data_IF_745810861623
#
_entry.id   IF_745810861623
#
_cell.length_a   1.000
_cell.length_b   1.000
_cell.length_c   1.000
_cell.angle_alpha   90.00
_cell.angle_beta   90.00
_cell.angle_gamma   90.00
#
_symmetry.space_group_name_H-M   'P 1'
#
loop_
_entity.id
_entity.type
_entity.pdbx_description
1 polymer ?
#
# COMPACT_ATOMS: atom_id res chain seq x y z
N UNK A 1 43.34 43.41 -20.63
CA UNK A 1 43.56 42.09 -20.28
C UNK A 1 44.68 41.70 -21.35
N UNK A 2 45.82 41.06 -21.47
CA UNK A 2 46.63 40.63 -22.67
C UNK A 2 46.20 39.20 -22.86
N UNK A 3 46.75 38.56 -24.19
CA UNK A 3 46.75 37.73 -24.59
C UNK A 3 47.10 36.61 -23.53
N UNK A 4 47.39 36.48 -22.68
CA UNK A 4 48.29 35.11 -21.90
C UNK A 4 47.19 35.49 -20.50
N UNK A 5 46.32 36.58 -20.33
CA UNK A 5 45.31 36.54 -19.13
C UNK A 5 44.25 36.42 -19.54
N UNK A 6 43.49 36.06 -21.20
CA UNK A 6 42.38 35.11 -21.38
C UNK A 6 42.88 33.80 -21.67
N UNK A 7 43.73 33.23 -22.12
CA UNK A 7 44.33 31.89 -21.80
C UNK A 7 44.20 31.54 -20.60
N UNK A 8 44.87 31.74 -19.54
CA UNK A 8 44.80 31.68 -18.11
C UNK A 8 42.93 31.33 -17.46
N UNK A 9 42.46 32.13 -18.08
CA UNK A 9 40.93 32.26 -17.61
C UNK A 9 40.22 31.02 -18.42
N UNK A 10 40.42 30.88 -20.04
CA UNK A 10 40.21 30.03 -20.35
C UNK A 10 40.44 28.26 -19.48
N UNK A 11 41.76 28.27 -19.32
CA UNK A 11 41.87 26.78 -18.67
C UNK A 11 41.60 26.83 -17.17
N UNK A 12 40.93 27.56 -16.71
CA UNK A 12 40.43 27.68 -15.31
C UNK A 12 39.30 27.33 -15.55
N UNK A 13 37.98 28.01 -16.47
CA UNK A 13 37.01 27.54 -16.61
C UNK A 13 36.31 26.49 -17.01
N UNK A 14 37.76 26.11 -18.19
CA UNK A 14 37.45 24.08 -18.25
C UNK A 14 37.45 23.47 -17.39
N UNK A 15 38.74 23.53 -16.02
CA UNK A 15 38.46 22.62 -15.11
C UNK A 15 37.73 22.82 -14.31
N UNK A 16 36.97 24.21 -14.07
CA UNK A 16 35.39 23.84 -13.48
C UNK A 16 34.60 22.98 -14.16
N UNK A 17 34.21 23.44 -15.15
CA UNK A 17 33.26 22.68 -15.67
C UNK A 17 33.67 20.99 -15.34
N UNK A 18 34.69 20.58 -16.51
CA UNK A 18 35.08 19.52 -15.78
C UNK A 18 34.86 18.63 -14.10
N UNK A 19 35.61 19.50 -13.46
CA UNK A 19 34.92 18.93 -11.94
C UNK A 19 33.56 19.23 -11.63
N UNK A 20 32.90 20.20 -11.48
CA UNK A 20 31.13 20.02 -11.56
C UNK A 20 30.65 19.05 -12.68
N UNK A 21 30.91 18.26 -13.64
CA UNK A 21 30.76 17.57 -14.33
C UNK A 21 31.23 15.94 -13.61
N UNK A 22 31.93 16.01 -12.84
CA UNK A 22 32.32 14.58 -11.81
C UNK A 22 31.21 14.68 -10.74
N UNK A 23 31.25 15.63 -10.34
CA UNK A 23 30.51 15.80 -9.08
C UNK A 23 28.90 15.47 -8.97
N UNK A 24 28.76 15.62 -10.40
CA UNK A 24 27.15 15.61 -10.71
C UNK A 24 26.97 13.74 -11.17
N UNK A 25 27.81 13.45 -11.34
CA UNK A 25 27.97 11.92 -12.04
C UNK A 25 28.38 11.31 -10.62
N UNK A 26 28.59 11.80 -9.62
CA UNK A 26 28.58 10.67 -8.05
C UNK A 26 27.73 11.10 -7.22
N UNK A 27 27.19 12.08 -7.60
CA UNK A 27 25.88 12.55 -6.89
C UNK A 27 24.19 11.15 -7.74
N UNK A 28 24.69 11.15 -8.97
CA UNK A 28 23.34 10.23 -10.12
C UNK A 28 23.53 9.21 -9.39
N UNK A 29 25.08 8.81 -9.00
CA UNK A 29 25.29 6.85 -9.24
C UNK A 29 24.93 6.86 -7.08
N UNK A 30 25.34 8.16 -6.80
CA UNK A 30 25.04 7.58 -5.20
C UNK A 30 23.06 7.73 -5.09
N UNK A 31 22.44 8.29 -5.89
CA UNK A 31 20.96 7.92 -5.88
C UNK A 31 20.65 7.04 -6.70
N UNK A 32 21.20 6.52 -6.86
CA UNK A 32 20.93 4.99 -8.06
C UNK A 32 21.12 3.93 -7.02
N UNK A 33 22.07 4.01 -6.27
CA UNK A 33 22.48 3.15 -5.52
C UNK A 33 21.94 3.23 -3.80
N UNK A 34 21.13 4.28 -3.68
CA UNK A 34 20.35 4.55 -2.63
C UNK A 34 18.99 4.38 -3.41
N UNK A 35 18.21 3.80 -4.39
CA UNK A 35 17.39 3.29 -5.45
C UNK A 35 17.36 2.12 -4.88
N UNK A 36 18.89 1.32 -5.34
CA UNK A 36 18.58 0.17 -5.38
C UNK A 36 18.68 -0.70 -3.90
N UNK A 37 19.34 -0.37 -3.34
CA UNK A 37 19.17 -0.01 -1.63
C UNK A 37 17.68 0.01 -1.06
N UNK A 38 17.24 0.89 -1.78
CA UNK A 38 15.56 0.97 -1.27
C UNK A 38 14.89 -0.12 -1.83
N UNK A 39 14.71 -0.68 -2.93
CA UNK A 39 14.09 -1.39 -3.38
C UNK A 39 14.59 -3.22 -3.44
N UNK A 40 15.56 -3.25 -2.62
CA UNK A 40 16.47 -4.78 -2.11
C UNK A 40 15.63 -4.68 -0.55
N UNK A 41 15.39 -3.39 0.71
CA UNK A 41 14.61 -3.71 1.25
C UNK A 41 13.50 -3.29 1.46
N UNK A 42 13.18 -2.94 0.46
CA UNK A 42 10.92 -2.69 0.61
C UNK A 42 10.68 -3.66 -0.78
N UNK A 43 10.86 -4.57 -0.61
CA UNK A 43 10.26 -5.77 -1.45
C UNK A 43 8.55 -5.26 -0.89
N UNK A 44 7.45 -5.25 -2.03
CA UNK A 44 5.90 -5.53 -1.23
C UNK A 44 6.03 -7.22 -0.93
N UNK A 45 6.47 -7.30 0.33
CA UNK A 45 6.30 -9.21 0.47
C UNK A 45 4.56 -9.51 0.76
N UNK A 46 4.14 -10.08 -0.67
CA UNK A 46 3.06 -11.03 -0.11
C UNK A 46 2.97 -11.99 1.03
N UNK A 47 2.04 -11.69 1.77
CA UNK A 47 1.96 -12.68 2.83
C UNK A 47 1.91 -13.75 2.93
N UNK A 48 1.84 -14.74 1.73
CA UNK A 48 2.27 -15.67 1.82
C UNK A 48 3.58 -16.39 1.13
N UNK A 49 4.70 -15.28 1.19
CA UNK A 49 6.12 -15.28 0.76
C UNK A 49 6.30 -15.85 2.26
N UNK A 50 6.31 -14.97 3.09
CA UNK A 50 7.05 -14.82 4.06
C UNK A 50 6.08 -16.18 5.28
N UNK A 51 5.02 -16.73 5.10
CA UNK A 51 4.45 -18.14 5.79
C UNK A 51 5.21 -18.89 5.15
N UNK A 52 5.78 -19.44 3.83
CA UNK A 52 6.42 -20.27 3.25
C UNK A 52 7.61 -20.35 3.48
N UNK A 53 8.14 -19.22 3.94
CA UNK A 53 9.69 -18.87 4.57
C UNK A 53 9.74 -19.09 6.13
N UNK A 54 8.52 -19.08 6.93
CA UNK A 54 8.72 -19.49 8.32
C UNK A 54 9.20 -21.05 8.52
N UNK A 55 8.65 -22.03 7.61
CA UNK A 55 8.89 -23.44 7.94
C UNK A 55 10.10 -23.56 6.97
N UNK A 56 11.00 -22.50 6.37
CA UNK A 56 12.52 -23.28 5.81
C UNK A 56 13.34 -22.86 7.62
N UNK A 57 14.24 -24.12 7.67
CA UNK A 57 15.18 -24.26 8.83
C UNK A 57 16.34 -23.73 8.36
N UNK A 58 16.47 -23.00 7.96
CA UNK A 58 18.13 -22.22 7.61
C UNK A 58 17.91 -20.67 8.15
N UNK A 59 18.02 -20.25 9.75
CA UNK A 59 18.50 -19.11 10.09
C UNK A 59 19.11 -18.38 9.83
N UNK A 60 19.86 -18.24 9.05
CA UNK A 60 21.22 -17.23 8.15
C UNK A 60 20.39 -16.25 7.22
N UNK A 61 19.31 -16.92 6.61
CA UNK A 61 18.64 -16.45 5.74
C UNK A 61 17.42 -15.52 5.86
N UNK A 62 16.23 -16.46 6.79
CA UNK A 62 15.06 -16.51 7.13
C UNK A 62 14.64 -16.51 8.91
N UNK A 63 15.53 -15.22 9.52
CA UNK A 63 15.26 -15.65 10.88
C UNK A 63 14.31 -14.16 11.35
N UNK A 64 12.79 -14.54 10.58
CA UNK A 64 11.44 -13.36 10.92
C UNK A 64 11.61 -13.35 12.21
N UNK A 65 11.58 -12.41 12.94
CA UNK A 65 11.21 -12.01 14.38
C UNK A 65 9.65 -11.09 14.47
N UNK A 66 9.14 -10.75 13.24
CA UNK A 66 7.69 -10.24 13.75
C UNK A 66 7.07 -9.71 11.65
N UNK A 67 6.17 -9.42 11.66
CA UNK A 67 5.80 -9.42 10.30
C UNK A 67 4.76 -7.95 10.70
N UNK A 68 4.93 -7.27 10.07
CA UNK A 68 4.29 -5.65 9.66
C UNK A 68 3.20 -5.68 8.40
N UNK A 69 1.58 -5.72 8.83
CA UNK A 69 1.06 -5.44 7.68
C UNK A 69 0.50 -4.77 7.57
N UNK A 70 0.09 -3.72 6.45
CA UNK A 70 -0.53 -2.78 6.51
C UNK A 70 -1.37 -3.10 5.39
N UNK A 71 -2.30 -2.38 5.91
CA UNK A 71 -3.72 -2.47 4.42
C UNK A 71 -3.82 -3.78 3.37
N UNK A 72 -4.15 -4.84 4.11
CA UNK A 72 -4.27 -6.45 3.63
C UNK A 72 -5.69 -6.84 3.90
N UNK A 73 -5.84 -7.85 2.83
CA UNK A 73 -7.08 -8.00 2.91
C UNK A 73 -6.98 -9.50 3.34
N UNK A 74 -6.99 -9.94 5.04
CA UNK A 74 -7.22 -10.74 5.88
C UNK A 74 -8.03 -11.81 5.86
N UNK A 75 -9.13 -11.87 4.85
CA UNK A 75 -10.54 -12.59 5.04
C UNK A 75 -10.89 -12.36 2.86
N UNK A 76 -12.10 -12.79 2.67
CA UNK A 76 -13.01 -12.39 1.62
C UNK A 76 -12.93 -10.68 1.73
N UNK A 77 -12.53 -10.54 0.25
CA UNK A 77 -12.46 -9.01 0.08
C UNK A 77 -13.48 -8.11 0.73
N UNK A 78 -15.08 -8.38 0.35
CA UNK A 78 -16.09 -7.76 1.02
C UNK A 78 -16.05 -7.45 2.39
N UNK A 79 -15.67 -8.82 2.90
CA UNK A 79 -15.29 -8.23 4.92
C UNK A 79 -14.49 -6.67 5.38
N UNK A 80 -12.84 -7.18 4.00
CA UNK A 80 -12.32 -6.07 4.62
C UNK A 80 -12.80 -4.58 3.30
N UNK A 81 -13.67 -4.39 2.86
CA UNK A 81 -13.81 -3.48 1.80
C UNK A 81 -15.29 -3.18 2.28
N UNK A 82 -15.75 -3.53 2.35
CA UNK A 82 -17.56 -3.09 2.06
C UNK A 82 -18.27 -3.35 3.01
N UNK A 83 -17.92 -3.82 4.15
CA UNK A 83 -18.80 -3.85 5.34
C UNK A 83 -18.60 -2.49 6.01
N UNK A 84 -17.20 -2.34 6.23
CA UNK A 84 -16.64 -1.04 7.00
C UNK A 84 -17.30 0.23 6.55
N UNK A 85 -17.99 0.23 4.86
CA UNK A 85 -17.95 1.53 4.52
C UNK A 85 -19.53 2.70 5.35
N UNK A 86 -20.31 2.08 5.01
CA UNK A 86 -21.41 2.45 6.17
C UNK A 86 -20.95 3.22 7.42
N UNK A 87 -20.41 2.42 8.09
CA UNK A 87 -19.94 2.65 9.43
C UNK A 87 -18.71 4.15 9.40
N UNK A 88 -17.89 3.45 8.90
CA UNK A 88 -16.84 4.79 8.02
C UNK A 88 -17.54 5.81 7.66
N UNK A 89 -18.50 5.95 6.68
CA UNK A 89 -19.04 7.18 6.10
C UNK A 89 -20.32 7.73 7.93
N UNK A 90 -20.51 6.73 8.65
CA UNK A 90 -21.15 7.35 9.94
C UNK A 90 -20.41 7.91 10.54
N UNK A 91 -19.07 7.46 10.99
CA UNK A 91 -18.49 8.23 11.89
C UNK A 91 -17.46 9.41 11.72
N UNK A 92 -16.92 9.26 10.05
CA UNK A 92 -15.75 9.98 9.45
C UNK A 92 -16.87 10.99 7.86
N UNK A 93 -18.08 10.76 8.48
CA UNK A 93 -19.50 11.50 6.94
C UNK A 93 -18.73 13.04 7.11
N UNK A 94 -18.09 13.56 8.19
CA UNK A 94 -18.06 14.99 7.92
C UNK A 94 -16.71 15.50 7.27
N UNK A 95 -15.95 14.27 7.33
CA UNK A 95 -14.46 14.12 6.57
C UNK A 95 -15.04 14.05 5.10
N UNK A 96 -15.93 13.67 4.58
CA UNK A 96 -16.20 13.62 3.35
C UNK A 96 -17.39 13.96 2.59
N UNK A 97 -17.21 14.99 1.48
CA UNK A 97 -18.15 16.00 0.93
C UNK A 97 -19.05 15.24 0.40
N UNK A 98 -19.85 14.12 1.19
CA UNK A 98 -21.37 13.12 0.59
C UNK A 98 -22.46 14.16 0.79
N UNK A 99 -23.38 14.04 0.21
CA UNK A 99 -24.84 14.64 0.55
C UNK A 99 -25.49 13.32 1.32
N UNK A 100 -26.57 13.64 2.04
CA UNK A 100 -27.62 13.07 2.77
C UNK A 100 -28.06 12.03 1.94
N UNK A 101 -28.38 12.08 0.42
CA UNK A 101 -28.93 10.75 0.04
C UNK A 101 -27.72 9.96 -0.79
N UNK A 102 -26.11 9.83 -0.93
CA UNK A 102 -25.73 9.68 -1.00
C UNK A 102 -25.12 8.26 0.42
N UNK A 103 -25.23 9.27 1.46
CA UNK A 103 -25.07 8.06 2.18
C UNK A 103 -26.10 7.21 2.93
N UNK A 104 -27.65 7.77 2.68
CA UNK A 104 -28.68 7.29 2.48
C UNK A 104 -28.53 5.84 1.28
N UNK A 105 -28.26 5.76 0.52
CA UNK A 105 -28.15 5.28 -0.99
C UNK A 105 -27.27 4.27 -0.25
N UNK A 106 -25.88 4.50 0.13
CA UNK A 106 -25.22 3.10 0.45
C UNK A 106 -25.63 2.24 1.98
N UNK A 107 -26.38 3.05 2.79
CA UNK A 107 -26.90 2.35 3.69
C UNK A 107 -28.33 1.28 3.43
N UNK A 108 -28.69 1.91 2.22
CA UNK A 108 -30.03 0.79 1.89
C UNK A 108 -29.06 -0.48 0.75
N UNK A 109 -27.98 -0.12 0.31
CA UNK A 109 -27.08 -1.36 -0.76
C UNK A 109 -26.18 -2.28 0.91
N UNK A 110 -26.05 -1.18 1.66
CA UNK A 110 -25.63 -2.05 3.28
C UNK A 110 -26.72 -3.46 3.29
N UNK A 111 -28.31 -2.67 3.75
CA UNK A 111 -28.96 -3.44 4.00
C UNK A 111 -29.71 -4.46 2.73
N UNK A 112 -29.34 -4.05 1.79
CA UNK A 112 -30.12 -4.94 0.89
C UNK A 112 -28.90 -6.55 0.69
N UNK A 113 -27.90 -5.87 1.10
CA UNK A 113 -26.99 -6.77 0.92
C UNK A 113 -27.18 -8.15 2.17
N UNK A 114 -27.59 -7.48 3.16
CA UNK A 114 -27.70 -8.10 4.54
C UNK A 114 -26.31 -7.96 4.99
N UNK A 115 -25.48 -6.67 5.03
CA UNK A 115 -24.14 -6.77 5.59
C UNK A 115 -24.36 -6.29 6.78
N UNK A 116 -25.59 -5.64 7.29
CA UNK A 116 -25.68 -5.00 9.18
C UNK A 116 -25.99 -6.41 9.76
N UNK A 117 -26.57 -7.51 9.51
CA UNK A 117 -27.32 -8.49 10.13
C UNK A 117 -25.51 -9.21 10.53
N UNK A 118 -24.98 -9.51 9.50
CA UNK A 118 -23.78 -10.47 9.76
C UNK A 118 -22.53 -9.61 10.85
N UNK A 119 -22.94 -8.41 10.47
CA UNK A 119 -21.40 -7.37 11.06
C UNK A 119 -22.36 -7.45 12.51
N UNK A 120 -23.28 -7.13 13.07
CA UNK A 120 -24.02 -7.39 14.51
C UNK A 120 -24.08 -9.08 14.91
N UNK A 121 -24.14 -10.19 14.12
CA UNK A 121 -24.10 -11.39 14.73
C UNK A 121 -22.84 -11.69 14.85
N UNK A 122 -21.80 -11.21 13.93
CA UNK A 122 -20.44 -12.00 13.79
C UNK A 122 -19.06 -11.08 14.19
N UNK A 123 -19.69 -9.53 13.89
CA UNK A 123 -17.98 -8.81 14.64
C UNK A 123 -18.87 -8.53 15.81
N UNK A 124 -18.53 -9.18 16.65
CA UNK A 124 -19.08 -8.59 18.20
C UNK A 124 -17.79 -9.25 19.15
N UNK A 125 -17.51 -8.25 20.06
CA UNK A 125 -16.38 -9.04 21.18
C UNK A 125 -17.25 -9.25 22.36
N UNK A 126 -16.93 -10.64 23.07
CA UNK A 126 -16.33 -11.65 22.06
C UNK A 126 -16.48 -11.79 21.19
N UNK A 127 -15.60 -13.03 20.33
CA UNK A 127 -16.34 -13.06 19.16
C UNK A 127 -17.26 -14.40 19.41
N UNK A 128 -18.16 -14.39 18.68
CA UNK A 128 -19.44 -15.27 18.67
C UNK A 128 -19.20 -16.40 18.26
N UNK A 129 -18.31 -16.59 17.24
CA UNK A 129 -17.96 -18.28 16.98
C UNK A 129 -17.46 -18.38 15.29
N UNK A 130 -17.40 -19.18 15.15
CA UNK A 130 -16.88 -19.23 13.37
C UNK A 130 -17.80 -18.57 12.69
N UNK A 131 -17.17 -17.98 11.41
CA UNK A 131 -18.01 -16.90 10.91
C UNK A 131 -17.85 -17.67 9.93
N UNK A 132 -19.04 -17.47 8.71
CA UNK A 132 -19.92 -18.67 7.97
C UNK A 132 -19.40 -18.64 6.87
N UNK A 133 -19.12 -19.44 6.58
CA UNK A 133 -18.07 -19.28 4.89
C UNK A 133 -18.42 -18.57 4.22
N UNK A 134 -20.08 -18.93 3.69
CA UNK A 134 -20.93 -17.92 2.63
C UNK A 134 -21.36 -16.87 3.31
N UNK A 135 -20.94 -15.74 2.78
CA UNK A 135 -21.23 -14.00 3.19
C UNK A 135 -22.45 -13.73 1.77
N UNK A 136 -23.33 -13.31 2.64
CA UNK A 136 -24.50 -12.92 1.75
C UNK A 136 -24.20 -11.55 1.38
N UNK A 137 -24.80 -10.83 -0.51
CA UNK A 137 -24.23 -10.22 -0.74
C UNK A 137 -22.60 -9.71 -1.40
N UNK A 138 -21.81 -11.01 -0.58
CA UNK A 138 -20.74 -10.98 -1.59
C UNK A 138 -20.58 -11.52 -3.19
N UNK A 139 -19.51 -10.47 -3.97
CA UNK A 139 -19.79 -11.08 -5.18
C UNK A 139 -18.71 -12.36 -4.82
N UNK A 140 -19.28 -13.24 -5.95
CA UNK A 140 -18.73 -14.55 -6.40
C UNK A 140 -17.71 -13.76 -7.48
N UNK A 141 -16.30 -14.68 -7.68
CA UNK A 141 -15.71 -14.04 -8.85
C UNK A 141 -16.40 -15.08 -9.80
N UNK A 142 -17.34 -14.81 -11.08
CA UNK A 142 -18.06 -15.62 -11.54
C UNK A 142 -19.73 -15.12 -11.62
N UNK A 143 -19.82 -14.70 -11.03
CA UNK A 143 -21.82 -13.95 -10.55
C UNK A 143 -21.46 -12.44 -11.59
N UNK A 144 -20.64 -12.02 -12.55
CA UNK A 144 -21.24 -10.67 -13.04
C UNK A 144 -21.38 -11.21 -14.62
N UNK A 145 -23.05 -11.61 -14.22
CA UNK A 145 -24.10 -11.16 -15.84
C UNK A 145 -24.21 -9.63 -16.29
N UNK A 146 -23.54 -8.87 -17.41
CA UNK A 146 -23.43 -7.50 -17.53
C UNK A 146 -24.92 -7.83 -18.47
N UNK A 147 -25.85 -7.52 -17.67
CA UNK A 147 -27.31 -7.03 -18.02
C UNK A 147 -26.85 -5.49 -18.99
#
# INVERSE_FOLDING_TARGET
MGRVGQTVSYWVNECLIALASILSGVASISLAWLWFKWHANYIWVHQHIIVAKLDDEDPDYFNVKGMMVFDTLLSKSVLGQDFGVSRVLDYWGPAFNLNKTAREAIKEIEDRCGYTDYIEENLTFPPSGFQPVEILGAFRYGDYDPE
#
